data_IF_662580798039
#
_entry.id   IF_662580798039
#
_cell.length_a   1.000
_cell.length_b   1.000
_cell.length_c   1.000
_cell.angle_alpha   90.00
_cell.angle_beta   90.00
_cell.angle_gamma   90.00
#
_symmetry.space_group_name_H-M   'P 1'
#
loop_
_entity.id
_entity.type
_entity.pdbx_description
1 polymer ?
#
# COMPACT_ATOMS: atom_id res chain seq x y z
N UNK A 1 25.69 -28.75 -21.97
CA UNK A 1 25.89 -27.82 -21.27
C UNK A 1 25.26 -27.68 -19.99
N UNK A 2 27.00 -27.55 -18.85
CA UNK A 2 26.49 -27.65 -17.52
C UNK A 2 26.10 -26.09 -16.99
N UNK A 3 25.29 -25.81 -16.41
CA UNK A 3 24.83 -24.80 -15.60
C UNK A 3 25.79 -24.58 -14.58
N UNK A 4 26.76 -24.06 -14.45
CA UNK A 4 27.29 -23.54 -12.96
C UNK A 4 26.60 -22.65 -12.20
N UNK A 5 26.12 -23.95 -10.96
CA UNK A 5 25.41 -22.78 -9.38
C UNK A 5 26.13 -21.38 -9.46
N UNK A 6 25.48 -20.37 -9.29
CA UNK A 6 25.78 -18.98 -9.06
C UNK A 6 26.94 -19.21 -7.57
N UNK A 7 28.43 -18.72 -7.52
CA UNK A 7 28.75 -18.65 -6.63
C UNK A 7 28.22 -16.83 -5.67
N UNK A 8 27.85 -17.87 -4.46
CA UNK A 8 27.49 -16.97 -3.60
C UNK A 8 28.80 -16.12 -3.28
N UNK A 9 28.38 -14.82 -3.38
CA UNK A 9 29.64 -13.71 -3.65
C UNK A 9 29.59 -13.40 -1.27
N UNK A 10 30.40 -13.78 -0.51
CA UNK A 10 30.72 -13.25 0.26
C UNK A 10 30.69 -12.23 0.72
N UNK A 11 31.05 -11.35 -0.45
CA UNK A 11 30.87 -9.59 0.01
C UNK A 11 29.60 -8.89 -0.07
N UNK A 12 28.64 -9.91 -0.48
CA UNK A 12 27.31 -9.29 -1.14
C UNK A 12 26.42 -9.06 0.18
N UNK A 13 25.92 -7.31 0.85
CA UNK A 13 25.24 -6.99 1.63
C UNK A 13 24.07 -8.17 2.10
N UNK A 14 24.15 -8.65 3.45
CA UNK A 14 22.49 -9.54 3.68
C UNK A 14 21.54 -9.11 2.89
N UNK A 15 20.88 -9.79 2.33
CA UNK A 15 19.33 -8.97 1.90
C UNK A 15 18.86 -8.41 3.31
N UNK A 16 18.29 -7.09 2.82
CA UNK A 16 17.29 -7.07 4.13
C UNK A 16 16.60 -7.75 4.87
N UNK A 17 16.04 -7.67 5.67
CA UNK A 17 15.03 -8.38 6.53
C UNK A 17 14.04 -7.45 6.60
N UNK A 18 12.99 -8.53 5.76
CA UNK A 18 11.53 -7.96 5.89
C UNK A 18 10.96 -8.53 3.96
N UNK A 19 9.77 -7.93 3.97
CA UNK A 19 9.51 -8.22 2.93
C UNK A 19 10.32 -7.19 1.61
N UNK A 20 10.31 -7.27 0.48
CA UNK A 20 10.80 -6.60 -0.61
C UNK A 20 9.50 -5.93 -1.68
N UNK A 21 9.13 -4.78 -1.18
CA UNK A 21 8.42 -4.04 -2.09
C UNK A 21 8.71 -3.18 -2.96
N UNK A 22 8.21 -3.68 -4.46
CA UNK A 22 8.87 -2.57 -5.63
C UNK A 22 8.01 -1.39 -5.74
N UNK A 23 8.45 -0.17 -6.08
CA UNK A 23 7.55 1.00 -6.70
C UNK A 23 7.93 1.34 -7.78
N UNK A 24 6.73 1.19 -9.07
CA UNK A 24 6.73 1.75 -10.10
C UNK A 24 5.64 2.64 -10.13
N UNK A 25 5.95 4.02 -11.10
CA UNK A 25 5.09 5.20 -11.76
C UNK A 25 4.90 5.03 -12.86
N UNK A 26 3.35 4.35 -13.00
CA UNK A 26 3.26 4.60 -14.57
C UNK A 26 2.21 5.86 -14.99
N UNK A 27 2.55 7.02 -14.28
CA UNK A 27 1.61 7.82 -14.93
C UNK A 27 1.49 8.79 -15.72
N UNK A 28 1.23 8.99 -16.98
CA UNK A 28 1.36 9.81 -18.09
C UNK A 28 1.11 11.37 -18.07
N UNK A 29 0.10 11.49 -17.57
CA UNK A 29 -0.38 12.72 -17.44
C UNK A 29 -1.17 13.66 -16.22
N UNK A 30 -0.44 12.62 -15.19
CA UNK A 30 -0.95 13.32 -13.22
C UNK A 30 0.24 14.21 -13.09
N UNK A 31 0.57 15.24 -12.39
CA UNK A 31 1.48 16.09 -11.52
C UNK A 31 1.57 16.32 -10.90
N UNK A 32 0.71 15.32 -9.74
CA UNK A 32 0.38 15.59 -8.43
C UNK A 32 2.45 15.18 -8.21
N UNK A 33 3.03 15.80 -6.76
CA UNK A 33 4.13 15.67 -6.45
C UNK A 33 4.44 14.41 -5.75
N UNK A 34 4.83 13.53 -5.54
CA UNK A 34 5.31 11.71 -4.89
C UNK A 34 6.26 11.19 -4.61
N UNK A 35 6.51 11.02 -3.43
CA UNK A 35 7.68 10.42 -2.74
C UNK A 35 7.33 9.40 -2.71
N UNK A 36 7.55 8.56 -4.19
CA UNK A 36 7.56 7.05 -4.19
C UNK A 36 8.30 6.51 -3.28
N UNK A 37 9.27 6.44 -3.11
CA UNK A 37 10.59 5.63 -2.52
C UNK A 37 10.11 5.96 -0.85
N UNK A 38 9.48 6.80 -0.51
CA UNK A 38 9.04 6.38 1.19
C UNK A 38 7.66 5.97 1.22
N UNK A 39 6.95 6.13 0.11
CA UNK A 39 5.74 5.13 -0.07
C UNK A 39 5.73 3.74 -0.09
N UNK A 40 6.98 3.37 -0.88
CA UNK A 40 7.53 1.91 -0.76
C UNK A 40 8.12 1.46 0.64
N UNK A 41 8.79 2.22 1.34
CA UNK A 41 9.29 2.06 2.70
C UNK A 41 8.54 1.86 3.66
N UNK A 42 7.46 2.83 3.35
CA UNK A 42 6.26 2.92 4.59
C UNK A 42 5.23 1.13 4.27
N UNK A 43 4.97 0.94 3.25
CA UNK A 43 4.22 -0.50 2.86
C UNK A 43 5.14 -1.62 3.35
N UNK A 44 6.80 -1.11 2.98
CA UNK A 44 7.34 -2.54 3.44
C UNK A 44 7.45 -2.55 4.87
N UNK A 45 7.47 -1.42 5.83
CA UNK A 45 7.17 -1.08 7.29
C UNK A 45 5.48 -1.59 7.93
N UNK A 46 4.87 -1.63 6.73
CA UNK A 46 4.07 -1.92 7.37
C UNK A 46 3.23 -3.46 7.01
N UNK A 47 3.77 -4.32 6.17
CA UNK A 47 3.87 -5.70 5.74
C UNK A 47 4.82 -6.53 6.53
N UNK A 48 5.91 -6.01 7.08
CA UNK A 48 6.95 -6.19 8.50
C UNK A 48 6.17 -6.51 9.67
N UNK A 49 5.51 -4.88 10.10
CA UNK A 49 4.50 -5.28 11.09
C UNK A 49 3.01 -6.02 11.23
N UNK A 50 2.91 -6.52 10.02
CA UNK A 50 2.01 -7.39 10.34
C UNK A 50 2.29 -9.03 9.65
N UNK A 51 3.36 -8.97 10.00
CA UNK A 51 3.87 -10.52 9.98
C UNK A 51 4.27 -11.15 8.81
N UNK A 52 4.52 -10.08 7.53
CA UNK A 52 4.80 -10.75 6.44
C UNK A 52 6.60 -11.59 6.14
N UNK A 53 6.89 -12.31 5.90
CA UNK A 53 8.16 -12.86 5.54
C UNK A 53 8.94 -12.44 5.18
N UNK A 54 10.23 -12.56 5.37
CA UNK A 54 11.51 -12.27 4.58
C UNK A 54 11.49 -12.41 3.14
N UNK A 55 11.71 -11.46 2.76
CA UNK A 55 11.72 -11.89 1.24
C UNK A 55 11.08 -11.94 0.21
N UNK A 56 9.26 -12.08 0.82
CA UNK A 56 8.09 -11.76 0.50
C UNK A 56 7.62 -10.78 -0.73
N UNK A 57 7.61 -10.86 -1.61
CA UNK A 57 7.60 -9.94 -2.45
C UNK A 57 6.02 -9.23 -2.55
N UNK A 58 6.13 -7.60 -2.86
CA UNK A 58 5.10 -7.02 -2.77
C UNK A 58 5.13 -5.66 -4.23
N UNK A 59 4.08 -5.13 -4.70
CA UNK A 59 4.32 -4.09 -5.28
C UNK A 59 3.38 -3.14 -5.21
N UNK A 60 4.06 -1.71 -5.26
CA UNK A 60 2.98 -0.58 -5.19
C UNK A 60 3.14 0.09 -6.92
N UNK A 61 1.94 0.19 -7.26
CA UNK A 61 2.31 1.00 -8.63
C UNK A 61 1.21 2.46 -8.26
N UNK A 62 1.90 3.79 -9.33
CA UNK A 62 0.96 4.78 -9.00
C UNK A 62 0.68 4.67 -10.70
N UNK A 63 -0.42 5.13 -10.79
CA UNK A 63 -1.37 5.28 -12.06
C UNK A 63 -2.46 6.58 -11.93
N UNK A 64 -3.05 6.86 -13.61
CA UNK A 64 -3.46 7.70 -13.48
C UNK A 64 -5.36 7.50 -13.29
N UNK A 65 -5.88 8.08 -13.52
CA UNK A 65 -7.18 7.85 -13.22
C UNK A 65 -8.03 7.10 -13.84
N UNK A 66 -7.77 7.06 -15.06
CA UNK A 66 -8.55 6.34 -15.99
C UNK A 66 -7.76 4.77 -16.07
N UNK A 67 -6.72 4.51 -16.07
CA UNK A 67 -6.04 3.44 -15.76
C UNK A 67 -6.50 2.65 -14.43
N UNK A 68 -6.60 3.18 -13.37
CA UNK A 68 -7.04 2.70 -11.87
C UNK A 68 -8.74 2.20 -12.02
N UNK A 69 -9.44 3.23 -12.50
CA UNK A 69 -11.12 2.65 -13.20
C UNK A 69 -11.20 1.77 -13.36
N UNK A 70 -10.17 1.37 -15.07
CA UNK A 70 -10.14 0.25 -16.11
C UNK A 70 -10.10 -0.69 -14.82
N UNK A 71 -8.67 -0.89 -13.99
CA UNK A 71 -8.28 -1.87 -13.43
C UNK A 71 -9.67 -2.44 -12.18
N UNK A 72 -10.22 -1.28 -11.87
CA UNK A 72 -11.75 -1.26 -11.11
C UNK A 72 -12.85 -1.97 -11.19
N UNK A 73 -13.20 -1.70 -12.76
CA UNK A 73 -13.74 -2.68 -13.52
C UNK A 73 -13.62 -4.36 -14.06
N UNK A 74 -12.28 -4.53 -14.62
CA UNK A 74 -11.86 -5.64 -14.99
C UNK A 74 -12.10 -6.50 -13.75
N UNK A 75 -12.01 -6.06 -12.05
CA UNK A 75 -11.74 -6.95 -11.35
C UNK A 75 -12.55 -6.62 -10.09
N UNK A 76 -12.88 -5.52 -9.85
CA UNK A 76 -14.04 -5.77 -8.92
C UNK A 76 -15.52 -5.22 -9.34
N UNK A 77 -15.84 -5.01 -10.98
CA UNK A 77 -17.30 -4.88 -11.20
C UNK A 77 -17.48 -3.65 -10.66
N UNK A 78 -16.97 -2.72 -11.19
CA UNK A 78 -17.19 -1.29 -10.48
C UNK A 78 -18.16 -0.23 -11.89
N UNK A 79 -18.47 1.16 -11.85
CA UNK A 79 -19.41 1.95 -12.83
C UNK A 79 -18.56 2.72 -13.19
N UNK A 80 -17.00 2.06 -13.40
CA UNK A 80 -16.17 3.17 -13.95
C UNK A 80 -15.38 4.42 -13.87
N UNK A 81 -15.51 4.26 -12.88
CA UNK A 81 -15.49 5.82 -11.81
C UNK A 81 -14.44 5.08 -11.46
N UNK A 82 -13.29 6.42 -11.15
CA UNK A 82 -11.88 6.13 -10.81
C UNK A 82 -12.08 5.87 -9.21
N UNK A 83 -11.39 5.54 -8.62
CA UNK A 83 -11.06 5.48 -6.92
C UNK A 83 -9.25 5.95 -6.72
N UNK A 84 -9.19 6.36 -5.26
CA UNK A 84 -8.04 6.57 -4.92
C UNK A 84 -7.18 4.89 -4.39
N UNK A 85 -7.32 4.01 -4.33
CA UNK A 85 -6.24 2.78 -4.38
C UNK A 85 -7.70 1.65 -4.52
N UNK A 86 -6.75 0.47 -4.85
CA UNK A 86 -7.07 -1.24 -5.04
C UNK A 86 -5.97 -1.80 -4.57
N UNK A 87 -6.29 -2.67 -3.94
CA UNK A 87 -5.28 -3.39 -3.06
C UNK A 87 -6.12 -5.69 -3.68
N UNK A 88 -4.73 -5.80 -3.91
CA UNK A 88 -4.92 -7.05 -4.53
C UNK A 88 -3.90 -8.09 -3.80
N UNK A 89 -4.31 -8.76 -2.96
CA UNK A 89 -3.78 -10.23 -2.26
C UNK A 89 -3.93 -11.08 -2.48
N UNK A 90 -2.22 -12.09 -3.25
CA UNK A 90 -2.17 -13.07 -3.75
C UNK A 90 -1.85 -14.21 -2.06
N UNK A 91 -0.69 -13.78 -1.60
CA UNK A 91 -0.68 -15.06 -0.86
C UNK A 91 -0.68 -14.39 0.33
N UNK A 92 -1.10 -12.93 0.62
CA UNK A 92 -1.01 -12.45 1.62
C UNK A 92 0.35 -12.09 2.68
N UNK A 93 0.12 -12.45 3.81
CA UNK A 93 1.14 -12.25 4.86
C UNK A 93 1.51 -13.79 5.44
N UNK A 94 1.11 -15.15 5.16
CA UNK A 94 1.47 -16.38 5.24
C UNK A 94 2.75 -16.75 5.64
N UNK A 95 3.20 -17.70 6.54
CA UNK A 95 4.52 -18.11 6.87
C UNK A 95 5.34 -18.27 5.39
N UNK A 96 4.87 -18.95 4.41
CA UNK A 96 5.27 -19.02 3.31
C UNK A 96 4.53 -18.66 1.87
N UNK A 97 4.36 -16.98 2.03
CA UNK A 97 4.17 -16.45 1.29
C UNK A 97 5.42 -15.96 0.70
N UNK A 98 5.15 -16.19 -0.88
CA UNK A 98 6.46 -15.55 -1.65
C UNK A 98 5.80 -14.36 -2.18
N UNK A 99 4.65 -14.20 -2.62
CA UNK A 99 4.03 -13.00 -3.60
C UNK A 99 2.42 -12.43 -2.72
N UNK A 100 2.79 -11.40 -1.75
CA UNK A 100 2.11 -11.08 -0.82
C UNK A 100 1.01 -9.87 -1.46
N UNK A 101 0.95 -9.08 -2.87
CA UNK A 101 -0.04 -8.64 -3.78
C UNK A 101 0.82 -7.38 -4.15
N UNK A 102 -0.24 -6.82 -4.48
CA UNK A 102 0.01 -5.54 -5.00
C UNK A 102 -1.36 -3.88 -4.23
N UNK A 103 -0.89 -3.08 -4.13
CA UNK A 103 -1.36 -1.60 -3.62
C UNK A 103 -1.13 -0.61 -5.56
N UNK A 104 -2.89 -0.43 -5.51
CA UNK A 104 -2.18 0.38 -6.71
C UNK A 104 -3.11 1.94 -6.25
N UNK A 105 -2.16 2.82 -6.60
CA UNK A 105 -2.61 4.36 -5.76
C UNK A 105 -3.15 5.43 -7.13
N UNK A 106 -3.95 5.86 -7.15
CA UNK A 106 -3.97 6.98 -8.22
C UNK A 106 -3.93 8.45 -7.30
N UNK A 107 -2.81 9.08 -7.63
CA UNK A 107 -2.47 10.17 -6.57
C UNK A 107 -3.08 11.39 -6.82
N UNK A 108 -4.08 11.37 -8.10
CA UNK A 108 -4.74 12.88 -8.42
C UNK A 108 -6.35 12.73 -7.75
N UNK A 109 -7.04 11.22 -7.60
CA UNK A 109 -7.99 11.21 -7.14
C UNK A 109 -7.57 11.51 -5.30
N UNK A 110 -6.80 11.10 -4.86
CA UNK A 110 -6.15 11.05 -3.05
C UNK A 110 -5.92 12.68 -3.34
N UNK A 111 -5.50 13.33 -4.33
CA UNK A 111 -5.13 15.25 -3.84
C UNK A 111 -6.72 15.37 -3.62
N UNK A 112 -7.67 15.25 -4.23
CA UNK A 112 -9.25 15.86 -4.53
C UNK A 112 -9.24 15.77 -2.84
N UNK A 113 -9.46 14.93 -2.30
CA UNK A 113 -9.78 15.05 -0.60
C UNK A 113 -8.87 14.92 -0.17
N UNK A 114 -7.37 15.10 0.22
CA UNK A 114 -6.72 15.56 1.07
C UNK A 114 -6.97 16.43 1.77
N UNK A 115 -7.16 17.78 1.15
CA UNK A 115 -7.36 18.84 2.11
C UNK A 115 -8.47 18.49 3.64
N UNK A 116 -9.32 17.78 2.95
CA UNK A 116 -10.49 17.60 3.82
C UNK A 116 -10.47 16.42 4.77
N UNK A 117 -9.41 15.49 4.68
CA UNK A 117 -9.36 14.45 5.12
C UNK A 117 -7.97 14.00 6.01
N UNK A 118 -7.25 14.11 5.48
CA UNK A 118 -5.97 14.22 6.29
C UNK A 118 -4.83 15.23 6.09
N UNK A 119 -5.59 16.14 5.55
CA UNK A 119 -5.02 17.74 5.37
C UNK A 119 -3.86 17.84 4.92
N UNK A 120 -2.93 17.01 3.98
CA UNK A 120 -1.83 17.03 3.49
C UNK A 120 -2.09 16.02 2.14
N UNK A 121 -1.60 16.40 0.79
CA UNK A 121 -1.70 14.99 0.04
C UNK A 121 -0.42 13.92 0.37
N UNK A 122 0.90 14.02 0.86
CA UNK A 122 1.28 13.49 1.14
C UNK A 122 0.93 12.18 2.43
N UNK A 123 0.14 13.26 3.61
CA UNK A 123 -0.24 12.18 4.76
C UNK A 123 -1.73 11.53 4.37
N UNK A 124 -2.33 11.85 2.60
CA UNK A 124 -3.47 10.99 2.42
C UNK A 124 -3.01 9.77 1.49
N UNK A 125 -2.00 9.98 0.53
CA UNK A 125 -1.07 8.53 -0.04
C UNK A 125 -0.63 7.61 1.23
N UNK A 126 -0.09 8.38 2.28
CA UNK A 126 0.47 7.71 3.40
C UNK A 126 -0.78 6.36 4.01
N UNK A 127 -2.07 7.25 4.33
CA UNK A 127 -2.62 6.78 4.62
C UNK A 127 -3.16 5.42 3.70
N UNK A 128 -3.48 5.71 2.66
CA UNK A 128 -4.08 4.93 1.55
C UNK A 128 -3.01 3.54 1.18
N UNK A 129 -1.68 4.12 1.91
CA UNK A 129 -0.74 3.06 1.63
C UNK A 129 -0.74 2.08 3.12
N UNK A 130 -0.82 2.23 3.81
CA UNK A 130 -1.08 1.89 5.24
C UNK A 130 -2.48 0.86 5.04
N UNK A 131 -3.40 1.43 4.26
CA UNK A 131 -4.82 0.75 4.30
C UNK A 131 -4.87 -0.36 3.18
N UNK A 132 -4.20 0.01 2.28
CA UNK A 132 -3.93 -1.02 1.40
C UNK A 132 -3.07 -2.19 1.86
N UNK A 133 -2.07 -1.88 2.72
CA UNK A 133 -0.97 -2.97 3.31
C UNK A 133 -2.07 -3.75 3.56
N UNK A 134 -2.54 -3.09 4.87
CA UNK A 134 -3.63 -3.91 5.73
C UNK A 134 -4.88 -4.60 5.35
N UNK A 135 -5.44 -4.37 3.96
CA UNK A 135 -5.99 -5.40 3.06
C UNK A 135 -5.17 -6.70 2.52
N UNK A 136 -3.66 -6.25 2.07
CA UNK A 136 -2.78 -7.57 1.98
C UNK A 136 -2.50 -8.34 2.85
N UNK A 137 -2.47 -7.68 4.12
CA UNK A 137 -2.56 -8.69 5.25
C UNK A 137 -3.38 -9.26 5.98
N UNK A 138 -5.05 -9.07 5.02
CA UNK A 138 -6.37 -10.11 5.03
C UNK A 138 -6.89 -8.93 6.22
N UNK A 139 -6.50 -8.09 6.75
CA UNK A 139 -7.91 -7.27 7.62
C UNK A 139 -9.12 -6.83 6.35
N UNK A 140 -10.15 -6.68 6.77
CA UNK A 140 -11.69 -5.99 6.33
C UNK A 140 -12.44 -5.16 6.83
N UNK A 141 -13.20 -4.66 6.64
CA UNK A 141 -13.73 -3.73 6.98
C UNK A 141 -15.79 -3.89 7.11
N UNK A 142 -15.93 -5.00 6.86
CA UNK A 142 -17.52 -5.24 6.40
C UNK A 142 -18.28 -5.09 7.47
N UNK A 143 -18.26 -5.53 9.06
CA UNK A 143 -18.63 -5.43 10.05
C UNK A 143 -18.35 -3.69 10.98
N UNK A 144 -19.11 -3.43 11.76
CA UNK A 144 -18.64 -2.29 12.07
C UNK A 144 -17.43 -2.59 13.19
N UNK A 145 -17.21 -3.69 13.53
CA UNK A 145 -16.40 -3.85 14.35
C UNK A 145 -15.26 -4.12 13.55
N UNK A 146 -15.29 -4.84 12.66
CA UNK A 146 -14.14 -5.12 11.82
C UNK A 146 -13.85 -3.82 11.23
N UNK A 147 -14.25 -2.67 10.82
CA UNK A 147 -14.29 -1.57 10.61
C UNK A 147 -13.22 -0.99 11.84
N UNK A 148 -13.74 -0.68 12.69
CA UNK A 148 -13.14 -0.25 13.61
C UNK A 148 -11.61 -0.81 14.08
N UNK A 149 -11.73 -2.03 14.69
CA UNK A 149 -10.54 -2.36 14.53
C UNK A 149 -9.05 -2.43 13.68
N UNK A 150 -9.46 -2.16 11.93
CA UNK A 150 -9.17 -1.83 11.23
C UNK A 150 -8.49 -0.52 11.16
N UNK A 151 -9.18 0.73 11.76
CA UNK A 151 -9.29 2.40 11.58
C UNK A 151 -8.28 2.66 13.08
N UNK A 152 -8.00 1.72 14.07
CA UNK A 152 -7.07 1.56 15.17
C UNK A 152 -6.00 1.30 14.83
N UNK A 153 -5.93 0.02 14.02
CA UNK A 153 -4.37 -0.30 13.53
C UNK A 153 -3.93 0.72 12.13
N UNK A 154 -4.89 1.62 11.53
CA UNK A 154 -4.01 2.17 10.33
C UNK A 154 -3.30 3.54 11.33
N UNK A 155 -3.97 3.76 12.55
CA UNK A 155 -3.99 5.23 13.14
C UNK A 155 -2.47 4.75 13.94
N UNK A 156 -2.20 3.37 14.19
CA UNK A 156 -1.12 2.93 14.93
C UNK A 156 -0.24 2.94 13.93
N UNK A 157 -0.37 2.41 12.64
CA UNK A 157 0.56 2.42 11.79
C UNK A 157 1.03 3.24 11.04
N UNK A 158 0.60 4.44 10.58
CA UNK A 158 0.64 5.55 10.67
C UNK A 158 1.20 6.48 11.11
N UNK A 159 0.93 6.88 12.18
CA UNK A 159 1.94 7.19 13.52
C UNK A 159 2.82 7.03 13.85
N UNK A 160 3.33 5.78 13.40
CA UNK A 160 4.66 4.74 13.98
C UNK A 160 5.28 4.82 12.81
N UNK A 161 5.43 4.97 11.44
CA UNK A 161 5.96 5.13 10.53
C UNK A 161 6.30 5.88 9.61
N UNK A 162 4.88 6.77 9.84
CA UNK A 162 4.90 7.69 8.64
C UNK A 162 4.78 8.90 9.45
N UNK A 163 4.07 9.08 11.04
CA UNK A 163 3.87 10.55 11.73
C UNK A 163 2.50 10.86 11.68
N UNK A 164 2.39 11.42 12.44
CA UNK A 164 0.35 11.89 12.72
C UNK A 164 0.10 13.04 11.51
N UNK A 165 -0.86 12.60 11.09
CA UNK A 165 -1.49 13.52 9.81
C UNK A 165 -1.83 14.99 10.61
N UNK A 166 -1.96 15.78 9.68
CA UNK A 166 -2.62 17.27 9.56
C UNK A 166 -3.57 17.57 10.33
N UNK A 167 -4.60 16.17 9.57
CA UNK A 167 -5.81 16.31 9.97
C UNK A 167 -6.47 15.07 10.51
N UNK A 168 -6.97 14.69 11.62
CA UNK A 168 -7.69 13.29 11.81
C UNK A 168 -8.91 12.93 11.10
N UNK A 169 -8.71 11.89 10.13
CA UNK A 169 -9.56 11.36 9.58
C UNK A 169 -10.54 10.61 10.25
N UNK A 170 -9.66 10.18 11.45
CA UNK A 170 -11.09 9.26 11.99
C UNK A 170 -11.72 9.60 13.19
N UNK A 171 -11.49 10.92 13.06
CA UNK A 171 -12.43 11.75 14.09
C UNK A 171 -14.14 12.12 13.57
N UNK A 172 -14.39 12.27 12.13
CA UNK A 172 -15.46 12.09 11.80
C UNK A 172 -16.85 11.18 11.99
N UNK A 173 -16.54 9.85 12.65
CA UNK A 173 -17.62 8.97 12.85
C UNK A 173 -17.73 8.83 13.79
N UNK A 174 -18.62 9.33 14.59
CA UNK A 174 -19.38 9.12 15.51
C UNK A 174 -20.79 10.06 15.37
N UNK A 175 -21.41 9.60 14.36
CA UNK A 175 -22.87 10.13 14.39
C UNK A 175 -23.74 8.64 13.61
#
# INVERSE_FOLDING_TARGET
MSLTPAVDDPDEPPLPAGPVVSATDDRTHEQTDVDRDSLRRLLAGVLAAEGAPDGAEASLLLVDADRIAELKAEHLGGDGSPTDVLSFPVDGVAADAELIGDVILCPSVASQQALTHTGTVQDELALLVVHGGLHLAGWDHVSDEERAAMWLRERQLLEALHGPPARDPWGGSTR
#
